data_IF_660457671575
#
_entry.id   IF_660457671575
#
_cell.length_a   1.000
_cell.length_b   1.000
_cell.length_c   1.000
_cell.angle_alpha   90.00
_cell.angle_beta   90.00
_cell.angle_gamma   90.00
#
_symmetry.space_group_name_H-M   'P 1'
#
loop_
_entity.id
_entity.type
_entity.pdbx_description
1 polymer ?
#
# COMPACT_ATOMS: atom_id res chain seq x y z
N UNK A 1 -76.99 54.24 67.73
CA UNK A 1 -75.76 53.61 67.71
C UNK A 1 -75.79 52.04 66.92
N UNK A 2 -74.60 51.82 66.74
CA UNK A 2 -74.03 50.95 66.24
C UNK A 2 -74.69 49.34 65.10
N UNK A 3 -74.26 49.47 64.26
CA UNK A 3 -73.96 48.43 62.75
C UNK A 3 -74.53 47.17 63.48
N UNK A 4 -74.66 45.78 63.00
CA UNK A 4 -74.07 44.63 62.44
C UNK A 4 -74.86 44.79 60.86
N UNK A 5 -73.33 44.58 60.14
CA UNK A 5 -73.21 44.20 58.91
C UNK A 5 -74.04 42.57 58.95
N UNK A 6 -75.01 42.41 58.03
CA UNK A 6 -75.51 41.10 57.53
C UNK A 6 -74.31 40.77 56.41
N UNK A 7 -74.40 39.50 56.67
CA UNK A 7 -73.17 38.91 55.42
C UNK A 7 -73.44 38.75 53.65
N UNK A 8 -73.19 39.68 52.90
CA UNK A 8 -73.46 39.50 51.67
C UNK A 8 -72.98 37.50 51.25
N UNK A 9 -74.46 37.50 50.79
CA UNK A 9 -74.61 36.01 50.47
C UNK A 9 -73.75 35.70 49.14
N UNK A 10 -73.02 34.76 49.05
CA UNK A 10 -72.07 34.36 47.70
C UNK A 10 -72.89 33.72 46.95
N UNK A 11 -73.15 34.24 45.89
CA UNK A 11 -74.12 33.34 44.78
C UNK A 11 -74.36 32.18 44.60
N UNK A 12 -74.87 31.30 44.93
CA UNK A 12 -74.95 29.56 44.62
C UNK A 12 -73.75 29.09 44.01
N UNK A 13 -73.73 29.69 42.60
CA UNK A 13 -73.09 29.61 41.61
C UNK A 13 -71.75 29.77 42.17
N UNK A 14 -70.99 30.40 42.73
CA UNK A 14 -69.74 30.92 43.21
C UNK A 14 -68.87 29.50 44.15
N UNK A 15 -70.26 29.40 45.06
CA UNK A 15 -70.09 28.33 45.93
C UNK A 15 -69.92 26.75 45.19
N UNK A 16 -70.84 26.74 44.15
CA UNK A 16 -70.47 25.15 43.25
C UNK A 16 -68.84 25.31 42.51
N UNK A 17 -68.66 26.17 41.90
CA UNK A 17 -67.64 26.52 41.31
C UNK A 17 -66.54 26.59 42.00
N UNK A 18 -66.19 27.28 43.54
CA UNK A 18 -65.24 26.95 44.33
C UNK A 18 -65.07 25.20 45.07
N UNK A 19 -66.24 24.89 45.23
CA UNK A 19 -66.31 23.27 45.58
C UNK A 19 -66.01 22.52 44.78
N UNK A 20 -66.33 22.83 43.51
CA UNK A 20 -65.84 21.77 41.88
C UNK A 20 -64.32 22.12 41.94
N UNK A 21 -64.07 23.32 42.16
CA UNK A 21 -62.53 23.52 41.67
C UNK A 21 -61.41 22.84 42.54
N UNK A 22 -61.94 23.06 44.37
CA UNK A 22 -61.68 21.99 45.26
C UNK A 22 -61.71 20.72 45.53
N UNK A 23 -62.80 20.37 45.32
CA UNK A 23 -62.67 19.20 44.43
C UNK A 23 -61.88 18.22 43.61
N UNK A 24 -61.57 19.14 42.78
CA UNK A 24 -60.98 18.73 41.29
C UNK A 24 -59.02 18.78 41.65
N UNK A 25 -58.63 20.02 43.02
CA UNK A 25 -57.88 19.43 43.39
C UNK A 25 -57.26 18.26 44.43
N UNK A 26 -58.15 18.17 45.18
CA UNK A 26 -58.44 17.14 46.29
C UNK A 26 -58.48 15.77 45.52
N UNK A 27 -58.91 15.52 44.25
CA UNK A 27 -58.69 14.54 43.37
C UNK A 27 -57.20 14.20 42.77
N UNK A 28 -56.78 15.27 42.71
CA UNK A 28 -55.28 15.30 42.39
C UNK A 28 -54.20 15.09 42.88
N UNK A 29 -54.56 15.13 44.92
CA UNK A 29 -53.47 14.70 45.93
C UNK A 29 -53.62 13.73 46.07
N UNK A 30 -55.07 12.36 45.93
CA UNK A 30 -55.32 11.28 46.27
C UNK A 30 -55.54 10.57 44.90
N UNK A 31 -54.75 11.04 43.79
CA UNK A 31 -54.41 10.14 42.95
C UNK A 31 -53.09 9.37 43.46
N UNK A 32 -53.08 8.03 43.58
CA UNK A 32 -51.25 7.40 43.73
C UNK A 32 -50.48 8.18 42.56
N UNK A 33 -49.36 9.61 42.72
CA UNK A 33 -48.65 9.45 41.77
C UNK A 33 -48.15 8.56 40.72
N UNK A 34 -48.24 8.65 39.52
CA UNK A 34 -48.34 7.26 38.29
C UNK A 34 -46.60 7.03 38.37
N UNK A 35 -46.15 6.17 39.89
CA UNK A 35 -44.63 5.44 39.49
C UNK A 35 -44.88 4.44 39.02
N UNK A 36 -44.08 4.40 37.78
CA UNK A 36 -43.93 3.16 37.24
C UNK A 36 -43.44 1.90 38.43
N UNK A 37 -44.10 1.05 38.44
CA UNK A 37 -43.50 0.06 39.20
C UNK A 37 -43.32 -1.23 38.71
N UNK A 38 -41.76 -0.82 37.86
CA UNK A 38 -40.91 -2.31 37.43
C UNK A 38 -41.35 -3.43 37.84
N UNK A 39 -42.23 -4.63 38.11
CA UNK A 39 -42.31 -5.88 38.54
C UNK A 39 -41.64 -6.68 37.76
N UNK A 40 -40.91 -7.04 38.16
CA UNK A 40 -39.64 -8.19 37.24
C UNK A 40 -40.58 -9.63 37.93
N UNK A 41 -40.90 -10.48 37.35
CA UNK A 41 -41.88 -11.36 37.16
C UNK A 41 -41.11 -12.67 37.47
N UNK A 42 -39.23 -12.78 37.86
CA UNK A 42 -38.48 -13.50 37.76
C UNK A 42 -37.99 -12.63 39.24
N UNK A 43 -37.94 -13.12 40.44
CA UNK A 43 -37.21 -13.10 41.29
C UNK A 43 -35.92 -13.42 41.14
N UNK A 44 -34.94 -12.79 41.27
CA UNK A 44 -33.33 -13.00 41.90
C UNK A 44 -33.31 -13.10 42.91
N UNK A 45 -32.74 -14.58 43.58
CA UNK A 45 -32.20 -14.87 45.02
C UNK A 45 -31.41 -14.05 45.84
N UNK A 46 -30.14 -13.68 44.44
CA UNK A 46 -29.41 -12.76 45.08
C UNK A 46 -29.50 -11.47 44.45
N UNK A 47 -29.27 -10.06 45.31
CA UNK A 47 -29.65 -9.35 45.18
C UNK A 47 -28.48 -8.48 44.14
N UNK A 48 -28.47 -8.90 43.24
CA UNK A 48 -27.44 -8.88 41.63
C UNK A 48 -28.60 -8.31 41.07
N UNK A 49 -28.48 -6.97 40.15
CA UNK A 49 -28.83 -6.92 39.20
C UNK A 49 -27.97 -7.01 38.42
N UNK A 50 -28.58 -8.50 37.71
CA UNK A 50 -27.15 -8.74 36.56
C UNK A 50 -27.58 -7.33 34.93
N UNK A 51 -26.85 -6.65 34.78
CA UNK A 51 -27.13 -5.60 33.60
C UNK A 51 -27.40 -6.15 33.00
N UNK A 52 -28.84 -5.73 32.44
CA UNK A 52 -29.26 -6.49 30.99
C UNK A 52 -29.15 -5.72 30.00
N UNK A 53 -27.79 -6.15 29.98
CA UNK A 53 -26.77 -5.26 28.67
C UNK A 53 -26.26 -6.13 27.97
N UNK A 54 -25.37 -5.73 26.92
CA UNK A 54 -24.87 -6.34 25.44
C UNK A 54 -23.62 -7.19 26.59
N UNK A 55 -23.57 -8.32 26.40
CA UNK A 55 -21.94 -8.68 27.02
C UNK A 55 -20.76 -8.29 26.01
N UNK A 56 -19.63 -8.01 26.52
CA UNK A 56 -17.95 -7.76 25.66
C UNK A 56 -17.96 -9.05 25.04
N UNK A 57 -17.21 -8.67 24.05
CA UNK A 57 -16.48 -9.81 23.17
C UNK A 57 -15.51 -10.13 24.24
N UNK A 58 -14.83 -11.23 23.87
CA UNK A 58 -13.38 -11.57 25.23
C UNK A 58 -12.21 -11.78 24.15
N UNK A 59 -10.83 -11.76 24.90
CA UNK A 59 -9.89 -12.33 24.31
C UNK A 59 -9.34 -11.68 22.86
N UNK A 60 -9.38 -9.93 22.88
CA UNK A 60 -8.87 -9.45 21.73
C UNK A 60 -7.82 -9.54 21.52
N UNK A 61 -6.61 -10.04 20.08
CA UNK A 61 -5.63 -10.09 20.04
C UNK A 61 -5.47 -8.94 18.41
N UNK A 62 -4.25 -8.17 18.90
CA UNK A 62 -3.71 -7.92 17.31
C UNK A 62 -2.41 -8.38 16.92
N UNK A 63 -2.28 -8.96 15.91
CA UNK A 63 -1.17 -9.05 15.14
C UNK A 63 -0.67 -8.86 14.20
N UNK A 64 0.38 -8.37 14.16
CA UNK A 64 0.50 -7.48 12.77
C UNK A 64 0.56 -8.51 11.33
N UNK A 65 0.64 -8.37 10.16
CA UNK A 65 0.67 -9.11 8.95
C UNK A 65 1.05 -8.13 7.95
N UNK A 66 2.37 -8.50 7.43
CA UNK A 66 3.20 -7.89 6.46
C UNK A 66 3.11 -8.58 5.02
N UNK A 67 2.05 -8.10 4.39
CA UNK A 67 2.29 -9.00 2.72
C UNK A 67 2.94 -7.63 1.73
N UNK A 68 4.00 -8.72 1.29
CA UNK A 68 4.53 -8.61 0.21
C UNK A 68 4.36 -8.64 -1.29
N UNK A 69 4.17 -7.67 -1.88
CA UNK A 69 4.25 -7.85 -3.82
C UNK A 69 5.48 -8.22 -4.44
N UNK A 70 6.05 -9.81 -4.84
CA UNK A 70 6.90 -9.84 -5.35
C UNK A 70 6.98 -9.10 -6.50
N UNK A 71 8.29 -8.89 -7.05
CA UNK A 71 8.79 -8.12 -8.41
C UNK A 71 8.12 -9.12 -9.34
N UNK A 72 7.77 -9.34 -10.34
CA UNK A 72 7.56 -9.75 -11.79
C UNK A 72 7.85 -10.00 -12.95
N UNK A 73 8.79 -10.29 -13.58
CA UNK A 73 8.94 -9.88 -15.25
C UNK A 73 7.63 -10.11 -15.90
N UNK A 74 7.38 -9.35 -16.81
CA UNK A 74 6.40 -9.10 -17.26
C UNK A 74 6.93 -9.94 -19.20
N UNK A 75 7.83 -9.37 -19.60
CA UNK A 75 8.47 -9.28 -20.61
C UNK A 75 9.44 -8.57 -20.82
N UNK A 76 10.24 -8.97 -22.20
CA UNK A 76 11.33 -7.98 -23.34
C UNK A 76 10.38 -7.33 -24.48
N UNK A 77 11.42 -6.64 -24.94
CA UNK A 77 11.46 -6.23 -26.54
C UNK A 77 12.54 -5.55 -26.78
N UNK A 78 12.79 -5.71 -27.96
CA UNK A 78 13.87 -5.28 -27.99
C UNK A 78 14.27 -5.29 -29.66
N UNK A 79 15.35 -3.86 -30.27
CA UNK A 79 14.65 -3.08 -31.70
C UNK A 79 16.49 -2.44 -32.31
N UNK A 80 16.49 -2.86 -33.36
CA UNK A 80 17.73 -2.09 -34.06
C UNK A 80 17.30 -1.24 -35.26
N UNK A 81 17.78 0.14 -35.41
CA UNK A 81 17.74 0.47 -36.82
C UNK A 81 18.67 1.76 -36.64
N UNK A 82 19.09 2.41 -37.76
CA UNK A 82 19.51 3.73 -37.89
C UNK A 82 18.79 5.34 -36.59
N UNK A 83 19.10 5.83 -36.50
CA UNK A 83 18.84 6.72 -35.57
C UNK A 83 17.72 7.82 -36.56
N UNK A 84 16.26 7.55 -35.79
CA UNK A 84 15.91 7.20 -34.62
C UNK A 84 15.84 5.99 -34.33
N UNK A 85 15.94 5.49 -32.89
CA UNK A 85 14.85 4.13 -32.81
C UNK A 85 13.76 4.36 -31.91
N UNK A 86 12.84 3.07 -32.47
CA UNK A 86 11.70 3.00 -31.84
C UNK A 86 11.46 1.81 -31.29
N UNK A 87 11.50 2.06 -29.86
CA UNK A 87 11.08 0.91 -28.90
C UNK A 87 9.79 1.09 -28.38
N UNK A 88 8.92 -0.51 -29.00
CA UNK A 88 7.31 -0.04 -27.91
C UNK A 88 8.01 -1.22 -26.76
N UNK A 89 7.06 -1.12 -25.49
CA UNK A 89 6.66 -2.00 -24.51
C UNK A 89 6.52 -3.57 -25.10
N UNK A 90 6.70 -4.49 -24.13
CA UNK A 90 6.07 -5.53 -24.56
C UNK A 90 4.54 -5.50 -24.24
N UNK A 91 4.14 -6.95 -25.41
CA UNK A 91 2.57 -6.72 -25.24
C UNK A 91 1.94 -7.09 -23.96
N UNK A 92 2.61 -7.60 -23.02
CA UNK A 92 2.28 -8.27 -21.51
C UNK A 92 2.48 -6.67 -20.69
N UNK A 93 2.74 -5.55 -21.08
CA UNK A 93 3.08 -4.51 -20.19
C UNK A 93 1.64 -4.48 -19.42
N UNK A 94 1.41 -3.66 -18.46
CA UNK A 94 0.52 -3.47 -17.99
C UNK A 94 0.29 -2.02 -17.07
N UNK A 95 -0.85 -1.38 -17.35
CA UNK A 95 -0.64 -0.15 -16.57
C UNK A 95 -0.16 -0.06 -15.10
N UNK A 96 1.10 0.71 -14.76
CA UNK A 96 1.66 1.32 -13.76
C UNK A 96 2.79 -0.21 -13.30
N UNK A 97 3.11 -1.19 -14.68
CA UNK A 97 4.60 -1.64 -14.28
C UNK A 97 5.94 -0.72 -14.38
N UNK A 98 6.51 -1.10 -13.99
CA UNK A 98 8.07 -0.45 -14.66
C UNK A 98 8.97 -0.52 -15.55
N UNK A 99 8.95 0.36 -16.79
CA UNK A 99 10.22 -0.04 -17.45
C UNK A 99 11.31 0.32 -17.37
N UNK A 100 12.11 -0.03 -18.15
CA UNK A 100 13.36 -0.30 -18.42
C UNK A 100 13.92 -0.04 -19.57
N UNK A 101 14.70 0.73 -20.21
CA UNK A 101 14.85 0.90 -21.45
C UNK A 101 16.39 1.02 -21.38
N UNK A 102 17.04 0.04 -22.38
CA UNK A 102 18.35 0.74 -22.89
C UNK A 102 18.49 0.75 -24.47
N UNK A 103 19.29 1.98 -24.86
CA UNK A 103 19.69 1.99 -25.80
C UNK A 103 21.70 2.34 -25.92
N UNK A 104 22.15 1.94 -27.01
CA UNK A 104 23.06 1.96 -27.14
C UNK A 104 23.64 1.76 -28.62
N UNK A 105 24.78 2.80 -29.00
CA UNK A 105 25.09 2.79 -30.01
C UNK A 105 26.84 3.42 -29.96
N UNK A 106 27.22 3.34 -31.53
CA UNK A 106 28.46 4.03 -31.49
C UNK A 106 29.22 5.52 -31.54
N UNK A 107 29.57 5.96 -30.91
CA UNK A 107 30.30 6.97 -30.69
C UNK A 107 29.76 7.53 -29.12
N UNK A 108 29.91 8.86 -28.89
CA UNK A 108 29.65 9.86 -28.05
C UNK A 108 29.03 10.82 -27.50
N UNK A 109 28.13 10.99 -29.06
CA UNK A 109 26.51 12.10 -28.76
C UNK A 109 25.90 12.01 -27.74
N UNK A 110 25.22 13.03 -27.30
CA UNK A 110 23.87 12.55 -26.75
C UNK A 110 22.86 11.96 -26.95
N UNK A 111 21.68 11.57 -26.51
CA UNK A 111 20.54 10.96 -27.08
C UNK A 111 19.38 11.47 -26.04
N UNK A 112 18.22 11.96 -27.16
CA UNK A 112 17.22 12.62 -26.66
C UNK A 112 15.88 11.27 -26.35
N UNK A 113 15.01 11.16 -25.72
CA UNK A 113 14.18 10.15 -25.68
C UNK A 113 13.00 11.13 -25.72
N UNK A 114 11.57 10.47 -26.72
CA UNK A 114 10.42 11.44 -26.43
C UNK A 114 9.55 10.74 -25.20
N UNK A 115 8.56 11.74 -25.21
CA UNK A 115 7.46 11.49 -23.52
C UNK A 115 8.30 11.47 -22.72
N UNK A 116 7.38 10.93 -21.36
CA UNK A 116 7.73 11.14 -20.02
C UNK A 116 8.93 10.03 -19.61
N UNK A 117 10.52 9.34 -20.63
CA UNK A 117 10.93 9.05 -20.01
C UNK A 117 12.17 9.33 -19.21
N UNK A 118 12.18 8.69 -18.13
CA UNK A 118 13.40 9.26 -17.36
C UNK A 118 14.53 9.30 -17.20
N UNK A 119 15.78 9.82 -17.90
CA UNK A 119 17.40 9.10 -17.83
C UNK A 119 17.75 8.85 -16.47
N UNK A 120 17.78 7.51 -15.90
CA UNK A 120 19.14 7.13 -14.84
C UNK A 120 20.46 7.20 -15.26
N UNK A 121 21.03 7.11 -16.35
CA UNK A 121 22.39 6.75 -16.61
C UNK A 121 22.93 6.76 -18.40
N UNK A 122 23.92 7.53 -18.50
CA UNK A 122 24.72 7.34 -19.96
C UNK A 122 25.64 7.23 -19.65
N UNK A 123 26.76 6.21 -20.06
CA UNK A 123 28.12 6.08 -19.88
C UNK A 123 28.95 5.84 -21.11
N UNK A 124 30.06 5.98 -21.46
CA UNK A 124 30.66 6.17 -23.01
C UNK A 124 31.74 5.77 -22.28
N UNK A 125 32.03 4.37 -23.21
CA UNK A 125 33.60 3.67 -22.98
C UNK A 125 34.15 3.95 -24.59
N UNK A 126 35.39 4.64 -24.19
CA UNK A 126 36.67 4.82 -25.17
C UNK A 126 36.24 5.88 -26.49
N UNK A 127 34.84 6.54 -25.73
CA UNK A 127 34.08 7.37 -27.18
C UNK A 127 33.50 6.72 -28.03
N UNK A 128 33.45 5.66 -27.95
CA UNK A 128 33.13 4.83 -28.56
C UNK A 128 31.95 3.93 -28.84
N UNK A 129 31.29 3.67 -27.77
CA UNK A 129 29.93 2.57 -27.37
C UNK A 129 29.66 3.35 -26.26
N UNK A 130 28.41 4.16 -26.36
CA UNK A 130 27.73 4.89 -25.18
C UNK A 130 26.56 3.51 -25.11
N UNK A 131 25.99 3.59 -23.69
CA UNK A 131 24.57 3.16 -23.27
C UNK A 131 24.16 3.85 -22.62
N UNK A 132 22.52 4.67 -22.95
CA UNK A 132 21.56 5.10 -21.94
C UNK A 132 20.28 4.47 -21.66
N UNK A 133 20.34 4.38 -20.41
CA UNK A 133 19.71 3.41 -19.54
C UNK A 133 18.15 4.59 -18.95
N UNK A 134 17.42 4.07 -19.07
CA UNK A 134 15.72 4.90 -19.11
C UNK A 134 14.91 4.10 -18.34
N UNK A 135 13.94 4.94 -16.85
CA UNK A 135 13.11 4.10 -16.62
C UNK A 135 11.61 5.36 -17.07
N UNK A 136 10.35 3.94 -16.93
CA UNK A 136 8.72 5.09 -16.85
C UNK A 136 8.42 4.19 -16.11
N UNK A 137 7.28 4.50 -15.53
CA UNK A 137 6.47 4.01 -15.20
C UNK A 137 4.97 4.05 -16.18
N UNK A 138 4.56 2.47 -16.40
CA UNK A 138 3.63 2.41 -18.05
C UNK A 138 2.60 2.73 -17.61
N UNK A 139 2.13 3.85 -18.75
CA UNK A 139 0.60 4.06 -18.86
C UNK A 139 -0.28 3.60 -19.84
N UNK A 140 0.24 2.80 -20.74
CA UNK A 140 -0.62 2.01 -21.60
C UNK A 140 -0.43 2.58 -23.30
N UNK A 141 0.27 3.57 -23.27
CA UNK A 141 0.70 4.70 -24.80
C UNK A 141 2.52 4.97 -24.66
N UNK A 142 3.04 3.50 -24.28
CA UNK A 142 4.65 4.02 -23.90
C UNK A 142 5.95 4.11 -24.58
N UNK A 143 5.35 3.85 -25.62
CA UNK A 143 6.28 3.67 -26.82
C UNK A 143 7.37 4.68 -26.88
N UNK A 144 8.34 4.64 -27.05
CA UNK A 144 9.64 5.89 -27.34
C UNK A 144 10.29 5.38 -28.72
N UNK A 145 10.77 6.93 -28.96
CA UNK A 145 11.82 7.18 -29.95
C UNK A 145 13.21 7.82 -29.41
N UNK A 146 13.80 7.26 -29.37
CA UNK A 146 15.35 7.40 -29.06
C UNK A 146 16.12 8.25 -30.04
N UNK A 147 16.78 9.44 -30.53
CA UNK A 147 16.96 9.93 -31.43
C UNK A 147 18.79 10.49 -31.11
N UNK A 148 19.68 10.37 -32.14
CA UNK A 148 20.60 11.27 -31.93
C UNK A 148 20.32 12.23 -32.50
N UNK A 149 21.78 13.42 -32.45
CA UNK A 149 21.24 14.74 -33.31
C UNK A 149 22.08 14.01 -34.60
N UNK A 150 21.29 15.26 -35.70
CA UNK A 150 21.19 14.92 -36.65
C UNK A 150 22.78 15.41 -37.54
N UNK A 151 23.44 15.59 -36.69
CA UNK A 151 25.01 15.65 -37.38
C UNK A 151 25.76 14.85 -36.84
N UNK A 152 25.22 13.52 -36.03
CA UNK A 152 25.94 12.10 -35.83
C UNK A 152 24.65 11.08 -36.01
N UNK A 153 24.53 10.58 -37.19
CA UNK A 153 23.56 9.51 -37.48
C UNK A 153 24.44 8.61 -37.19
N UNK A 154 23.85 7.18 -37.05
CA UNK A 154 24.36 6.08 -37.07
C UNK A 154 23.38 4.57 -36.25
N UNK A 155 23.42 3.58 -36.25
CA UNK A 155 22.64 2.48 -35.89
C UNK A 155 22.89 2.80 -34.53
N UNK A 156 22.03 1.99 -33.96
CA UNK A 156 21.22 2.24 -32.44
C UNK A 156 20.77 0.97 -32.32
N UNK A 157 21.23 0.21 -31.04
CA UNK A 157 20.50 -0.77 -31.07
C UNK A 157 20.07 -0.87 -29.28
N UNK A 158 18.44 -1.81 -28.58
CA UNK A 158 18.48 -1.40 -27.62
C UNK A 158 16.89 -2.54 -27.24
N UNK A 159 16.83 -2.45 -26.03
CA UNK A 159 15.48 -2.95 -25.74
C UNK A 159 14.97 -2.66 -24.26
N UNK A 160 13.59 -2.98 -24.00
CA UNK A 160 12.81 -2.86 -23.08
C UNK A 160 12.10 -3.66 -22.07
N UNK A 161 12.79 -3.89 -21.09
CA UNK A 161 12.05 -4.74 -19.96
C UNK A 161 10.98 -4.06 -19.28
N UNK A 162 9.61 -5.30 -18.89
CA UNK A 162 8.56 -4.61 -18.22
C UNK A 162 8.20 -5.56 -16.83
N UNK A 163 8.51 -4.82 -15.89
CA UNK A 163 8.30 -6.00 -14.05
C UNK A 163 7.35 -5.05 -13.20
N UNK A 164 6.33 -5.81 -13.03
CA UNK A 164 5.43 -5.45 -12.18
C UNK A 164 6.23 -5.61 -10.95
N UNK A 165 4.94 -5.46 -9.65
CA UNK A 165 5.27 -4.94 -8.47
C UNK A 165 6.39 -4.06 -8.08
N UNK A 166 7.19 -3.57 -8.52
CA UNK A 166 7.80 -2.19 -8.59
C UNK A 166 7.37 -1.05 -7.90
N UNK A 167 7.80 -0.14 -6.58
CA UNK A 167 7.99 0.97 -6.61
C UNK A 167 7.41 1.99 -7.41
N UNK A 168 6.51 3.14 -7.64
CA UNK A 168 6.50 3.71 -8.99
C UNK A 168 7.03 4.85 -8.44
N UNK A 169 7.33 5.17 -7.27
CA UNK A 169 7.38 6.32 -6.95
C UNK A 169 9.14 6.68 -7.27
N UNK A 170 9.36 5.22 -6.42
CA UNK A 170 11.00 5.43 -6.18
C UNK A 170 11.73 4.10 -6.89
N UNK A 171 11.23 3.84 -8.28
CA UNK A 171 11.44 2.11 -9.17
C UNK A 171 13.13 1.94 -8.50
N UNK A 172 14.39 2.51 -8.76
CA UNK A 172 15.32 1.85 -8.17
C UNK A 172 15.88 2.03 -7.06
N UNK A 173 16.44 1.22 -6.38
CA UNK A 173 16.86 1.05 -5.13
C UNK A 173 18.45 1.79 -4.63
N UNK A 174 19.19 1.47 -5.85
CA UNK A 174 20.51 1.01 -5.91
C UNK A 174 20.91 0.90 -7.33
N UNK A 175 22.04 1.90 -7.95
CA UNK A 175 22.84 1.39 -8.84
C UNK A 175 24.11 1.32 -8.98
N UNK A 176 24.82 0.45 -10.22
CA UNK A 176 26.33 0.81 -10.05
C UNK A 176 26.31 0.71 -11.51
N UNK A 177 27.86 1.13 -12.00
CA UNK A 177 28.27 1.23 -13.87
C UNK A 177 29.91 0.95 -13.77
N UNK A 178 30.12 0.78 -14.81
CA UNK A 178 31.57 0.34 -15.13
C UNK A 178 31.65 0.57 -16.25
N UNK A 179 32.69 1.24 -17.13
CA UNK A 179 33.15 1.25 -18.64
C UNK A 179 34.32 0.87 -18.46
N UNK A 180 34.84 -0.23 -19.49
CA UNK A 180 36.62 -0.82 -19.50
C UNK A 180 36.34 -1.35 -20.85
N UNK A 181 37.65 -1.73 -20.94
CA UNK A 181 37.87 -2.61 -22.27
C UNK A 181 37.97 -3.92 -22.30
N UNK A 182 38.35 -5.09 -23.07
CA UNK A 182 38.83 -6.65 -22.56
C UNK A 182 37.85 -7.23 -23.27
N UNK A 183 38.79 -8.99 -22.96
CA UNK A 183 37.81 -9.82 -23.52
C UNK A 183 36.48 -10.36 -22.30
N UNK A 184 36.84 -9.83 -21.28
CA UNK A 184 36.12 -9.84 -19.88
C UNK A 184 35.40 -8.54 -19.25
N UNK A 185 34.15 -8.89 -19.45
CA UNK A 185 33.07 -8.18 -19.24
C UNK A 185 32.68 -8.54 -18.17
N UNK A 186 32.57 -7.23 -16.73
CA UNK A 186 32.26 -7.46 -15.25
C UNK A 186 31.65 -6.62 -15.22
N UNK A 187 30.01 -6.92 -14.40
CA UNK A 187 29.20 -6.20 -14.53
C UNK A 187 29.36 -6.06 -12.76
N UNK A 188 29.09 -4.45 -12.14
CA UNK A 188 29.22 -4.04 -10.88
C UNK A 188 28.15 -4.91 -10.37
N UNK A 189 28.94 -5.22 -8.92
CA UNK A 189 28.02 -5.48 -7.99
C UNK A 189 27.41 -4.12 -7.27
N UNK A 190 25.96 -4.34 -6.62
CA UNK A 190 25.30 -3.14 -5.79
C UNK A 190 25.32 -4.16 -4.24
N UNK A 191 25.26 -2.68 -3.51
CA UNK A 191 24.77 -3.07 -1.83
C UNK A 191 23.43 -2.69 -2.05
N UNK A 192 22.34 -3.33 -1.66
CA UNK A 192 21.04 -2.53 -1.44
C UNK A 192 20.82 -2.58 0.47
N UNK A 193 20.00 -2.07 1.37
CA UNK A 193 19.24 -1.71 2.11
C UNK A 193 17.62 -2.91 1.96
N UNK A 194 17.64 -2.91 0.62
CA UNK A 194 15.82 -3.25 -0.02
C UNK A 194 15.94 -5.31 0.02
N UNK A 195 15.18 -5.46 0.94
CA UNK A 195 15.07 -6.72 0.69
C UNK A 195 13.93 -7.01 -0.63
N UNK A 196 13.98 -8.27 -1.13
CA UNK A 196 12.56 -8.78 -2.13
C UNK A 196 13.11 -7.73 -3.86
N UNK A 197 14.44 -7.54 -3.84
CA UNK A 197 14.79 -6.58 -5.14
C UNK A 197 14.77 -7.80 -6.33
N UNK A 198 14.40 -7.07 -7.58
CA UNK A 198 14.95 -7.68 -8.79
C UNK A 198 16.31 -6.94 -9.59
N UNK A 199 17.13 -7.80 -9.86
CA UNK A 199 18.70 -6.72 -9.93
C UNK A 199 18.43 -6.89 -12.08
N UNK A 200 18.88 -5.95 -12.33
CA UNK A 200 18.69 -5.89 -13.76
C UNK A 200 19.64 -5.50 -14.07
N UNK A 201 20.80 -6.57 -15.06
CA UNK A 201 21.98 -6.41 -15.48
C UNK A 201 21.85 -5.95 -17.49
N UNK A 202 22.53 -5.03 -17.50
CA UNK A 202 22.84 -4.06 -18.60
C UNK A 202 24.11 -4.40 -19.63
N UNK A 203 24.52 -4.53 -20.20
CA UNK A 203 25.67 -5.26 -21.05
C UNK A 203 25.68 -3.88 -22.31
N UNK A 204 26.86 -3.24 -22.99
CA UNK A 204 26.52 -3.15 -24.15
C UNK A 204 28.10 -2.99 -24.23
N UNK A 205 28.46 -3.78 -25.74
CA UNK A 205 29.67 -4.24 -26.14
C UNK A 205 30.13 -3.27 -27.34
N UNK A 206 31.23 -2.96 -27.94
CA UNK A 206 31.74 -2.96 -29.44
C UNK A 206 31.26 -3.96 -30.34
N UNK A 207 30.87 -5.06 -30.21
CA UNK A 207 30.84 -6.87 -30.89
C UNK A 207 29.97 -7.18 -30.15
N UNK A 208 29.34 -8.48 -31.46
CA UNK A 208 27.97 -8.64 -31.31
C UNK A 208 28.09 -10.26 -31.53
N UNK A 209 26.54 -11.07 -30.98
CA UNK A 209 26.65 -10.82 -29.89
C UNK A 209 27.36 -11.11 -28.59
N UNK A 210 27.00 -10.68 -27.13
CA UNK A 210 28.22 -10.99 -26.38
C UNK A 210 27.54 -12.13 -25.60
N UNK A 211 27.88 -13.35 -24.83
CA UNK A 211 27.52 -14.42 -23.92
C UNK A 211 26.53 -13.51 -22.72
N UNK A 212 25.73 -14.06 -22.28
CA UNK A 212 25.40 -13.28 -20.67
C UNK A 212 25.79 -14.36 -20.11
N UNK A 213 26.05 -13.17 -18.99
CA UNK A 213 27.03 -14.13 -17.94
C UNK A 213 26.04 -14.94 -16.72
N UNK A 214 26.85 -16.15 -16.76
CA UNK A 214 26.74 -17.47 -15.68
C UNK A 214 25.75 -16.73 -14.48
N UNK A 215 24.34 -17.77 -14.14
CA UNK A 215 24.03 -17.49 -12.99
C UNK A 215 22.72 -16.58 -13.04
N UNK A 216 22.54 -15.52 -14.32
CA UNK A 216 21.67 -14.77 -14.65
C UNK A 216 20.66 -15.34 -15.15
N UNK A 217 19.42 -14.89 -15.34
CA UNK A 217 18.17 -15.19 -16.12
C UNK A 217 18.45 -14.16 -17.63
N UNK A 218 18.66 -14.52 -18.86
CA UNK A 218 18.87 -13.47 -20.53
C UNK A 218 17.71 -13.29 -20.58
N UNK A 219 17.40 -12.22 -20.70
CA UNK A 219 15.79 -11.55 -21.15
C UNK A 219 16.40 -11.06 -22.47
N UNK A 220 16.75 -10.77 -22.84
CA UNK A 220 17.17 -10.36 -24.42
C UNK A 220 18.35 -10.17 -24.46
N UNK A 221 18.81 -10.23 -26.14
CA UNK A 221 20.06 -9.84 -26.64
C UNK A 221 19.82 -9.43 -28.19
N UNK A 222 20.51 -8.61 -28.48
CA UNK A 222 20.84 -8.02 -29.93
C UNK A 222 21.71 -7.40 -29.99
N UNK A 223 21.70 -7.46 -31.42
CA UNK A 223 22.73 -6.07 -32.01
C UNK A 223 22.56 -5.58 -33.17
N UNK A 224 23.57 -4.30 -33.14
CA UNK A 224 23.54 -3.70 -34.71
C UNK A 224 24.89 -4.18 -35.29
N UNK A 225 25.08 -3.45 -36.21
CA UNK A 225 26.40 -3.54 -37.27
C UNK A 225 27.85 -3.01 -36.35
N UNK A 226 27.06 -2.51 -35.05
CA UNK A 226 28.49 -1.75 -34.31
C UNK A 226 28.54 -2.27 -32.81
N UNK A 227 27.54 -2.69 -32.31
CA UNK A 227 27.66 -2.99 -30.55
C UNK A 227 26.69 -4.75 -30.86
N UNK A 228 26.93 -5.00 -29.77
CA UNK A 228 26.01 -5.73 -28.86
C UNK A 228 25.60 -5.68 -27.53
N UNK A 229 24.40 -5.85 -27.51
CA UNK A 229 23.52 -5.08 -25.95
C UNK A 229 22.84 -6.50 -25.43
N UNK A 230 23.09 -6.66 -24.09
CA UNK A 230 22.70 -7.79 -23.37
C UNK A 230 21.75 -7.17 -22.26
N UNK A 231 20.34 -8.00 -21.65
CA UNK A 231 19.88 -7.83 -20.95
C UNK A 231 19.59 -8.88 -20.13
N UNK A 232 19.81 -9.35 -18.66
CA UNK A 232 19.51 -10.31 -17.92
C UNK A 232 19.65 -9.82 -16.64
N UNK A 233 18.40 -10.64 -15.81
CA UNK A 233 18.04 -10.55 -14.50
C UNK A 233 18.29 -11.73 -13.36
N UNK A 234 17.84 -11.02 -11.92
CA UNK A 234 17.96 -12.19 -11.19
C UNK A 234 17.04 -11.66 -9.87
N UNK A 235 16.49 -12.19 -9.44
CA UNK A 235 15.99 -12.07 -7.82
C UNK A 235 16.75 -12.06 -6.89
N UNK A 236 16.73 -11.14 -6.05
CA UNK A 236 18.19 -10.94 -4.87
C UNK A 236 17.02 -10.72 -3.43
N UNK A 237 17.24 -11.26 -2.99
CA UNK A 237 16.58 -11.68 -1.54
C UNK A 237 16.95 -10.56 -0.70
N UNK A 238 18.07 -10.20 -0.26
CA UNK A 238 18.55 -9.14 -0.10
C UNK A 238 18.54 -9.10 1.86
N UNK A 239 18.85 -8.11 2.56
CA UNK A 239 19.41 -7.03 2.30
C UNK A 239 21.14 -7.32 2.11
N UNK A 240 22.13 -6.92 1.39
CA UNK A 240 23.33 -6.92 1.22
C UNK A 240 23.82 -6.85 -0.08
N UNK A 241 25.11 -7.06 -0.26
CA UNK A 241 25.71 -6.86 -1.85
C UNK A 241 25.42 -8.28 -2.48
N UNK A 242 24.92 -7.86 -3.93
CA UNK A 242 24.93 -8.80 -4.62
C UNK A 242 25.99 -9.48 -5.48
N UNK A 243 26.28 -10.73 -5.70
CA UNK A 243 27.33 -11.33 -6.44
C UNK A 243 28.00 -10.61 -7.70
N UNK A 244 29.39 -10.27 -7.40
CA UNK A 244 29.98 -9.72 -8.77
C UNK A 244 29.37 -11.05 -10.36
N UNK A 245 29.39 -10.54 -11.18
CA UNK A 245 29.10 -10.96 -12.45
C UNK A 245 29.79 -10.73 -13.28
N UNK A 246 30.18 -11.82 -14.26
CA UNK A 246 30.97 -11.58 -15.82
C UNK A 246 30.59 -12.62 -16.86
N UNK A 247 31.33 -12.19 -17.82
CA UNK A 247 31.47 -13.20 -19.13
C UNK A 247 32.56 -12.76 -19.99
N UNK A 248 32.97 -13.54 -20.38
CA UNK A 248 33.68 -13.20 -21.60
C UNK A 248 33.99 -13.89 -23.10
N UNK A 249 34.45 -12.87 -24.06
CA UNK A 249 34.13 -13.79 -25.53
C UNK A 249 36.26 -13.72 -25.95
N UNK A 250 36.67 -14.63 -25.72
CA UNK A 250 37.81 -14.44 -26.33
C UNK A 250 38.33 -13.73 -27.50
N UNK A 251 39.52 -13.04 -27.54
CA UNK A 251 39.78 -12.51 -28.68
C UNK A 251 39.18 -11.46 -29.33
N UNK A 252 37.96 -10.82 -28.17
CA UNK A 252 37.25 -9.67 -28.36
C UNK A 252 37.70 -8.48 -26.96
N UNK A 253 38.94 -7.55 -27.23
CA UNK A 253 39.26 -6.54 -26.32
C UNK A 253 38.98 -5.19 -26.40
N UNK A 254 37.42 -5.09 -27.24
CA UNK A 254 37.01 -4.11 -27.15
C UNK A 254 36.17 -3.22 -26.52
N UNK A 255 36.01 -2.02 -26.00
CA UNK A 255 35.65 -1.16 -25.03
C UNK A 255 33.90 -2.02 -25.14
N UNK A 256 33.52 -1.99 -23.41
CA UNK A 256 32.25 -2.16 -22.93
C UNK A 256 31.59 -1.02 -22.37
N UNK A 257 30.24 -1.12 -21.86
CA UNK A 257 29.65 -0.29 -20.43
C UNK A 257 28.86 -1.46 -19.68
N UNK A 258 28.84 -1.38 -18.49
CA UNK A 258 28.19 -2.50 -17.91
C UNK A 258 27.52 -1.53 -16.62
N UNK A 259 26.11 -2.02 -16.41
CA UNK A 259 25.35 -1.28 -16.08
C UNK A 259 24.37 -2.00 -14.67
N UNK A 260 23.88 -1.99 -13.71
CA UNK A 260 23.57 -2.60 -12.62
C UNK A 260 22.46 -2.08 -12.26
N UNK A 261 21.16 -2.63 -12.14
CA UNK A 261 20.10 -1.80 -11.37
C UNK A 261 19.58 -2.58 -10.53
N UNK A 262 19.23 -2.44 -9.10
CA UNK A 262 18.42 -3.11 -8.15
C UNK A 262 16.92 -2.45 -8.07
N UNK A 263 16.05 -2.84 -8.53
CA UNK A 263 14.68 -2.37 -8.72
C UNK A 263 13.87 -2.81 -7.47
N UNK A 264 13.44 -1.60 -6.94
CA UNK A 264 11.98 -1.63 -5.75
C UNK A 264 10.98 -2.39 -5.71
N UNK A 265 10.79 -3.30 -4.76
CA UNK A 265 9.58 -3.76 -5.00
C UNK A 265 8.55 -2.59 -4.30
N UNK A 266 7.45 -2.84 -4.19
CA UNK A 266 6.22 -2.17 -3.70
C UNK A 266 6.48 -2.44 -2.18
N UNK A 267 6.62 -1.19 -1.36
CA UNK A 267 6.45 -1.39 0.03
C UNK A 267 5.48 -2.34 0.85
N UNK A 268 5.70 -2.71 1.55
CA UNK A 268 4.52 -3.72 2.36
C UNK A 268 3.40 -3.55 2.76
N UNK A 269 2.58 -4.12 2.21
CA UNK A 269 1.11 -3.52 2.95
C UNK A 269 1.32 -3.68 4.44
N UNK A 270 1.32 -2.96 5.81
CA UNK A 270 1.18 -3.61 6.85
C UNK A 270 -0.34 -3.44 7.52
N UNK A 271 -0.63 -4.50 7.97
CA UNK A 271 -2.14 -4.78 8.72
C UNK A 271 -2.11 -5.26 10.21
N UNK A 272 -2.92 -5.22 10.61
CA UNK A 272 -3.27 -5.90 12.30
C UNK A 272 -4.36 -7.20 11.88
N UNK A 273 -4.21 -8.15 11.66
CA UNK A 273 -5.02 -9.29 12.03
C UNK A 273 -5.74 -9.22 13.28
N UNK A 274 -7.09 -8.95 13.46
CA UNK A 274 -7.54 -8.82 14.63
C UNK A 274 -8.62 -10.35 15.46
N UNK A 275 -8.15 -10.79 16.01
CA UNK A 275 -9.06 -11.90 16.55
C UNK A 275 -9.53 -11.91 18.09
N UNK A 276 -10.78 -12.75 18.30
CA UNK A 276 -11.59 -13.03 19.54
C UNK A 276 -12.55 -13.56 19.81
N UNK A 277 -12.73 -13.88 20.80
CA UNK A 277 -14.03 -14.55 21.38
C UNK A 277 -15.50 -14.21 21.49
N UNK A 278 -16.03 -14.28 20.26
CA UNK A 278 -17.38 -14.13 20.37
C UNK A 278 -18.41 -13.20 21.82
N UNK A 279 -18.87 -12.53 21.69
CA UNK A 279 -19.87 -12.00 22.74
C UNK A 279 -21.10 -13.19 23.41
N UNK A 280 -21.21 -13.72 24.02
CA UNK A 280 -21.98 -14.62 24.51
C UNK A 280 -23.60 -14.07 24.40
N UNK A 281 -23.68 -12.70 24.30
CA UNK A 281 -24.87 -12.18 23.79
C UNK A 281 -25.36 -12.28 22.43
N UNK A 282 -25.57 -13.30 22.11
CA UNK A 282 -25.87 -13.87 20.36
C UNK A 282 -27.15 -13.58 20.01
N UNK A 283 -27.80 -12.32 20.50
CA UNK A 283 -29.19 -11.44 20.41
C UNK A 283 -28.35 -10.06 19.76
N UNK A 284 -26.88 -9.79 20.15
CA UNK A 284 -26.20 -8.66 19.59
C UNK A 284 -26.18 -8.44 17.81
N UNK A 285 -26.54 -7.06 17.40
CA UNK A 285 -26.51 -6.72 16.24
C UNK A 285 -24.77 -7.37 15.47
N UNK A 286 -23.99 -7.04 16.50
CA UNK A 286 -22.75 -7.10 15.99
C UNK A 286 -21.39 -6.47 16.75
N UNK A 287 -20.56 -6.02 16.32
CA UNK A 287 -19.59 -5.11 16.95
C UNK A 287 -19.13 -3.89 16.56
N UNK A 288 -18.48 -3.03 17.13
CA UNK A 288 -17.63 -1.74 16.84
C UNK A 288 -16.80 -1.36 16.94
N UNK A 289 -15.96 -1.83 15.94
CA UNK A 289 -14.11 -1.75 15.50
C UNK A 289 -13.81 -0.29 15.68
N UNK A 290 -12.90 -0.21 16.66
CA UNK A 290 -12.37 1.27 16.74
C UNK A 290 -10.87 1.33 16.60
N UNK A 291 -10.14 1.96 15.52
CA UNK A 291 -8.30 1.98 15.75
C UNK A 291 -8.44 3.58 16.02
N UNK A 292 -6.93 3.63 16.81
CA UNK A 292 -6.61 4.85 17.43
C UNK A 292 -5.42 4.95 17.35
N UNK A 293 -4.55 6.06 17.09
CA UNK A 293 -3.17 6.10 17.14
C UNK A 293 -2.62 7.48 17.96
N UNK A 294 -2.21 7.69 19.14
CA UNK A 294 -1.63 8.79 19.82
C UNK A 294 -2.66 9.69 20.35
N UNK A 295 -3.72 8.55 20.93
CA UNK A 295 -5.11 9.19 21.78
C UNK A 295 -5.65 9.68 20.82
N UNK A 296 -5.92 9.55 19.56
CA UNK A 296 -6.71 10.05 18.16
C UNK A 296 -7.43 8.59 17.47
N UNK A 297 -9.02 8.92 17.30
CA UNK A 297 -9.48 8.10 16.66
C UNK A 297 -9.32 8.76 15.03
N UNK A 298 -8.83 7.73 14.86
CA UNK A 298 -8.38 7.40 12.85
C UNK A 298 -9.55 6.99 11.96
N UNK A 299 -10.09 5.46 12.80
CA UNK A 299 -11.77 4.72 11.80
C UNK A 299 -11.93 4.23 13.23
N UNK A 300 -13.52 4.63 13.06
CA UNK A 300 -14.83 3.54 13.41
C UNK A 300 -15.23 3.01 12.56
N UNK A 301 -15.48 1.28 12.58
CA UNK A 301 -16.51 0.85 11.91
C UNK A 301 -17.40 -0.30 12.49
N UNK A 302 -18.79 -0.50 11.71
CA UNK A 302 -19.68 -1.93 12.16
C UNK A 302 -19.04 -3.51 12.05
N UNK A 303 -19.20 -4.22 12.76
CA UNK A 303 -19.08 -5.85 11.86
C UNK A 303 -19.82 -6.73 12.36
N UNK A 304 -20.43 -7.10 11.15
CA UNK A 304 -21.61 -7.67 11.85
C UNK A 304 -21.56 -9.45 10.49
N UNK A 305 -22.16 -10.45 11.11
CA UNK A 305 -22.68 -10.09 12.63
C UNK A 305 -21.90 -10.88 13.66
N UNK A 306 -22.66 -10.83 15.16
CA UNK A 306 -21.95 -10.93 15.93
C UNK A 306 -21.40 -12.42 16.44
N UNK A 307 -21.23 -13.28 15.79
CA UNK A 307 -20.51 -14.56 15.14
C UNK A 307 -19.07 -14.37 14.98
N UNK A 308 -19.30 -13.08 14.35
CA UNK A 308 -17.77 -12.87 13.78
C UNK A 308 -16.70 -12.68 14.88
N UNK A 309 -15.44 -13.11 14.05
CA UNK A 309 -14.12 -13.20 15.44
C UNK A 309 -13.26 -12.88 15.17
N UNK A 310 -13.16 -12.37 13.72
CA UNK A 310 -12.08 -11.93 13.55
C UNK A 310 -12.04 -10.50 12.34
N UNK A 311 -11.24 -10.03 12.42
CA UNK A 311 -11.41 -8.54 11.34
C UNK A 311 -9.85 -8.14 10.77
N UNK A 312 -9.49 -7.39 9.93
CA UNK A 312 -8.05 -6.88 9.79
C UNK A 312 -8.01 -5.05 9.74
N UNK A 313 -7.36 -4.42 9.98
CA UNK A 313 -7.53 -3.25 9.67
C UNK A 313 -6.47 -2.53 9.02
N UNK A 314 -6.33 -1.86 8.35
CA UNK A 314 -4.91 -1.34 7.88
C UNK A 314 -5.30 0.19 6.32
N UNK A 315 -3.89 -0.02 5.68
CA UNK A 315 -2.94 0.34 6.22
C UNK A 315 -2.24 1.15 7.42
N UNK A 316 -1.50 0.20 8.13
CA UNK A 316 -0.88 0.95 9.07
C UNK A 316 0.95 1.43 8.87
N UNK A 317 1.21 2.61 9.62
CA UNK A 317 2.27 2.82 9.94
C UNK A 317 3.47 1.75 10.62
N UNK A 318 4.47 1.36 10.29
CA UNK A 318 6.05 0.88 11.03
C UNK A 318 6.46 1.79 12.23
N UNK A 319 6.53 1.18 13.06
CA UNK A 319 6.96 1.90 14.33
C UNK A 319 5.90 3.12 15.23
N UNK A 320 4.51 3.05 14.90
CA UNK A 320 3.22 4.29 15.34
C UNK A 320 2.78 2.96 16.33
N UNK A 321 2.55 3.30 17.05
CA UNK A 321 1.88 2.56 18.03
C UNK A 321 0.11 2.74 18.31
N UNK A 322 -0.66 1.88 17.76
CA UNK A 322 -2.31 1.74 17.32
C UNK A 322 -2.90 0.79 19.29
N UNK A 323 -3.89 1.63 19.23
CA UNK A 323 -4.84 0.96 20.49
C UNK A 323 -6.09 0.75 19.27
N UNK A 324 -6.69 -0.92 19.24
CA UNK A 324 -8.05 -1.19 18.46
C UNK A 324 -8.67 -1.28 19.52
N UNK A 325 -10.04 -0.92 19.79
CA UNK A 325 -11.11 -1.36 20.96
C UNK A 325 -12.22 -1.45 20.10
N UNK A 326 -12.71 -2.81 20.55
CA UNK A 326 -13.90 -3.72 20.16
C UNK A 326 -14.86 -3.78 21.22
N UNK A 327 -16.21 -3.84 20.84
CA UNK A 327 -17.01 -3.41 22.00
C UNK A 327 -18.57 -3.92 20.99
N UNK A 328 -19.24 -5.24 21.82
CA UNK A 328 -20.64 -5.60 21.14
C UNK A 328 -21.61 -4.03 21.30
N UNK A 329 -22.49 -4.33 19.97
CA UNK A 329 -23.59 -3.59 19.99
C UNK A 329 -24.96 -4.19 19.55
N UNK A 330 -25.84 -3.60 19.86
CA UNK A 330 -27.48 -3.61 19.58
C UNK A 330 -28.83 -2.22 19.36
N UNK A 331 -28.64 -1.81 18.24
CA UNK A 331 -29.11 -0.63 18.37
C UNK A 331 -28.42 0.51 19.31
N UNK A 332 -28.77 0.93 19.94
CA UNK A 332 -28.13 1.95 20.83
C UNK A 332 -27.72 1.46 22.37
N UNK A 333 -27.53 -0.12 22.62
CA UNK A 333 -27.10 -0.81 23.49
C UNK A 333 -25.48 -1.26 23.14
N UNK A 334 -24.91 -1.39 23.91
CA UNK A 334 -23.45 -1.60 24.28
C UNK A 334 -22.70 -2.01 25.11
N UNK A 335 -21.82 -2.48 25.16
CA UNK A 335 -20.98 -3.41 25.89
C UNK A 335 -20.32 -2.49 26.29
N UNK A 336 -19.45 -2.97 27.84
CA UNK A 336 -17.52 -2.92 27.99
C UNK A 336 -17.05 -2.68 26.48
N UNK A 337 -15.53 -2.42 26.47
CA UNK A 337 -14.75 -2.32 25.52
C UNK A 337 -13.78 -3.25 26.08
N UNK A 338 -13.14 -3.56 25.18
CA UNK A 338 -12.07 -5.05 24.83
C UNK A 338 -11.06 -4.15 24.59
N UNK A 339 -9.69 -4.22 24.41
CA UNK A 339 -8.98 -3.27 23.94
C UNK A 339 -7.40 -4.34 23.45
N UNK A 340 -6.43 -3.92 22.24
CA UNK A 340 -5.33 -4.78 22.21
C UNK A 340 -4.39 -3.95 21.22
N UNK A 341 -3.27 -3.57 22.19
CA UNK A 341 -2.43 -2.43 21.19
C UNK A 341 -1.60 -3.14 20.24
N UNK A 342 -1.06 -2.51 19.72
CA UNK A 342 -0.25 -3.04 18.27
C UNK A 342 0.75 -2.01 17.78
N UNK A 343 2.86 -2.48 17.91
CA UNK A 343 3.25 -1.46 17.13
C UNK A 343 3.50 -2.07 15.82
N UNK A 344 3.80 -1.73 14.58
CA UNK A 344 3.93 -3.09 13.85
C UNK A 344 5.56 -2.48 13.21
N UNK A 345 6.06 -3.42 13.14
CA UNK A 345 7.45 -3.71 12.74
C UNK A 345 7.96 -4.58 11.49
N UNK A 346 7.50 -4.37 9.80
CA UNK A 346 8.10 -5.09 8.35
C UNK A 346 9.09 -3.64 7.98
#
# INVERSE_FOLDING_TARGET
>A
MTRSRRPRRLPRHALAAVVSALALLALTVLLPGASARFTAVTGNPAGAWATDGVAPPTGLTAVQTCTRTPITFRGAASSTSQSPLTLSPPATTQVGDVLVAQVSYYGASTISATGDWTLLFTDTSGGLVTSAVYHKVATGTDTATFTRPESSPGDMVGGILAYGGVDRSSPVAVSARVTSAGETATLPAVTTTVKDTMVVYLLAKRVAPFPTPGGLRERWKLSSDSEGVTAADESFVGPGTTPSRSTALAGSTTEYVAQTIALRPVPPVVEASLSWTASPSTWATGYRLERSSGGTVQSTRSITPVETTSATEGPLVNGTAYSFRLWAHRGTWTSSVVTAPLTPSC
#
